data_IF_883680787999
#
_entry.id   IF_883680787999
#
_cell.length_a   1.000
_cell.length_b   1.000
_cell.length_c   1.000
_cell.angle_alpha   90.00
_cell.angle_beta   90.00
_cell.angle_gamma   90.00
#
_symmetry.space_group_name_H-M   'P 1'
#
loop_
_entity.id
_entity.type
_entity.pdbx_description
1 polymer ?
#
# COMPACT_ATOMS: atom_id res chain seq x y z
N UNK A 1 -8.39 44.13 14.33
CA UNK A 1 -7.55 43.24 14.12
C UNK A 1 -8.38 41.84 14.07
N UNK A 2 -8.97 41.18 12.60
CA UNK A 2 -9.04 40.01 12.99
C UNK A 2 -8.63 38.91 13.80
N UNK A 3 -9.28 38.63 14.38
CA UNK A 3 -8.20 37.55 14.95
C UNK A 3 -8.39 35.89 13.84
N UNK A 4 -7.23 35.51 13.25
CA UNK A 4 -7.24 34.12 12.68
C UNK A 4 -7.38 32.95 13.46
N UNK A 5 -9.11 33.04 13.77
CA UNK A 5 -9.66 31.80 14.43
C UNK A 5 -9.65 30.81 13.20
N UNK A 6 -8.61 29.54 13.50
CA UNK A 6 -8.55 28.31 13.16
C UNK A 6 -10.22 27.67 13.12
N UNK A 7 -9.89 27.23 11.52
CA UNK A 7 -11.44 26.44 11.79
C UNK A 7 -11.96 24.73 12.46
N UNK A 8 -12.51 24.44 12.29
CA UNK A 8 -13.24 23.71 13.36
C UNK A 8 -13.52 22.51 12.56
N UNK A 9 -12.61 21.14 12.93
CA UNK A 9 -13.25 20.85 11.82
C UNK A 9 -14.19 19.66 12.67
N UNK A 10 -15.16 18.84 12.37
CA UNK A 10 -16.13 18.07 13.09
C UNK A 10 -16.97 17.06 12.34
N UNK A 11 -17.15 15.73 12.61
CA UNK A 11 -18.07 15.18 12.13
C UNK A 11 -19.57 15.53 11.95
N UNK A 12 -20.98 14.96 11.26
CA UNK A 12 -22.16 15.64 11.41
C UNK A 12 -22.36 14.70 12.26
N UNK A 13 -23.55 14.99 13.47
CA UNK A 13 -24.35 14.50 14.78
C UNK A 13 -24.84 13.54 14.08
N UNK A 14 -24.77 12.22 13.99
CA UNK A 14 -25.92 11.05 13.96
C UNK A 14 -25.28 10.80 12.33
N UNK A 15 -24.20 11.12 11.60
CA UNK A 15 -23.41 10.62 10.25
C UNK A 15 -22.68 10.76 10.60
N UNK A 16 -21.25 10.05 11.00
CA UNK A 16 -19.87 9.95 10.81
C UNK A 16 -19.39 9.95 9.57
N UNK A 17 -20.05 9.71 8.43
CA UNK A 17 -19.34 9.84 7.16
C UNK A 17 -19.46 11.48 6.46
N UNK A 18 -19.88 11.96 7.25
CA UNK A 18 -19.97 13.43 6.79
C UNK A 18 -19.04 14.30 7.21
N UNK A 19 -18.65 15.35 6.51
CA UNK A 19 -17.02 16.03 7.58
C UNK A 19 -17.53 17.43 6.92
N UNK A 20 -17.95 18.17 8.93
CA UNK A 20 -17.98 19.74 7.81
C UNK A 20 -16.64 20.69 8.82
N UNK A 21 -16.73 21.31 8.05
CA UNK A 21 -15.40 22.16 8.65
C UNK A 21 -16.43 23.44 9.15
N UNK A 22 -16.33 24.30 10.47
CA UNK A 22 -17.04 25.39 10.71
C UNK A 22 -15.96 26.47 11.02
N UNK A 23 -15.93 27.55 10.51
CA UNK A 23 -15.48 28.88 10.45
C UNK A 23 -16.06 29.96 11.28
N UNK A 24 -14.88 30.79 12.24
CA UNK A 24 -16.15 31.47 12.93
C UNK A 24 -15.18 32.80 13.13
N UNK A 25 -15.84 34.08 12.74
CA UNK A 25 -15.21 35.48 12.73
C UNK A 25 -15.58 36.16 13.37
N UNK A 26 -15.05 37.23 14.03
CA UNK A 26 -15.98 37.73 15.36
C UNK A 26 -15.69 39.55 14.24
N UNK A 27 -17.28 39.55 14.60
CA UNK A 27 -17.57 41.00 14.19
C UNK A 27 -17.15 42.09 14.90
N UNK A 28 -16.37 42.78 14.26
CA UNK A 28 -15.80 44.06 14.96
C UNK A 28 -16.64 45.44 14.76
N UNK A 29 -17.51 46.00 15.48
CA UNK A 29 -18.22 46.98 14.83
C UNK A 29 -17.39 48.15 15.63
N UNK A 30 -17.03 48.47 14.69
CA UNK A 30 -16.58 50.17 14.60
C UNK A 30 -17.11 51.15 15.74
N UNK A 31 -17.05 51.32 16.11
CA UNK A 31 -17.16 52.80 17.36
C UNK A 31 -18.49 53.58 17.59
N UNK A 32 -19.02 53.31 18.67
CA UNK A 32 -19.55 54.22 19.59
C UNK A 32 -21.07 53.83 20.04
N UNK A 33 -20.99 53.34 21.00
CA UNK A 33 -22.68 53.01 21.37
C UNK A 33 -22.53 52.06 22.75
N UNK A 34 -23.00 52.42 23.68
CA UNK A 34 -23.35 51.48 25.16
C UNK A 34 -23.94 50.65 24.12
N UNK A 35 -23.65 49.50 24.40
CA UNK A 35 -24.53 47.70 24.03
C UNK A 35 -23.88 47.51 22.86
N UNK A 36 -22.54 47.65 22.80
CA UNK A 36 -21.82 46.78 21.42
C UNK A 36 -21.91 45.74 21.79
N UNK A 37 -22.64 44.69 20.70
CA UNK A 37 -22.88 43.39 20.83
C UNK A 37 -21.81 42.29 20.24
N UNK A 38 -21.74 41.15 21.33
CA UNK A 38 -19.98 40.69 20.40
C UNK A 38 -20.99 40.06 19.78
N UNK A 39 -21.16 40.07 18.24
CA UNK A 39 -21.09 39.33 17.42
C UNK A 39 -20.23 38.82 16.62
N UNK A 40 -20.66 37.03 16.29
CA UNK A 40 -19.39 36.52 15.63
C UNK A 40 -20.23 36.02 14.34
N UNK A 41 -19.55 36.13 12.88
CA UNK A 41 -20.42 34.91 11.93
C UNK A 41 -19.84 34.12 11.85
N UNK A 42 -20.65 32.24 11.79
CA UNK A 42 -20.40 31.56 11.72
C UNK A 42 -20.79 30.60 10.57
N UNK A 43 -20.07 30.44 9.83
CA UNK A 43 -20.16 29.22 8.83
C UNK A 43 -19.92 28.03 8.54
N UNK A 44 -20.58 27.14 7.70
CA UNK A 44 -20.47 25.93 8.05
C UNK A 44 -19.84 25.02 6.74
N UNK A 45 -18.99 24.80 5.98
CA UNK A 45 -18.39 24.04 5.03
C UNK A 45 -19.00 22.41 4.78
N UNK A 46 -19.70 21.82 3.87
CA UNK A 46 -19.25 20.51 3.75
C UNK A 46 -18.01 20.21 3.17
N UNK A 47 -17.25 19.44 3.94
CA UNK A 47 -15.99 18.53 3.42
C UNK A 47 -15.87 17.36 2.85
N UNK A 48 -17.03 16.51 2.50
CA UNK A 48 -16.67 15.28 2.84
C UNK A 48 -16.30 14.48 1.51
N UNK A 49 -16.50 15.21 0.65
CA UNK A 49 -15.70 14.99 -0.83
C UNK A 49 -14.39 14.99 -0.87
N UNK A 50 -13.55 16.55 -0.06
CA UNK A 50 -12.62 16.93 0.20
C UNK A 50 -11.63 15.62 0.82
N UNK A 51 -12.10 15.55 1.99
CA UNK A 51 -11.56 14.67 2.90
C UNK A 51 -11.94 12.71 2.29
N UNK A 52 -12.34 12.13 1.75
CA UNK A 52 -12.64 11.15 0.58
C UNK A 52 -11.72 11.23 -0.11
N UNK A 53 -11.54 12.27 -1.43
CA UNK A 53 -10.50 12.49 -2.23
C UNK A 53 -9.00 12.63 -1.11
N UNK A 54 -8.61 13.49 -0.26
CA UNK A 54 -7.64 13.18 0.42
C UNK A 54 -7.15 11.83 1.02
N UNK A 55 -8.11 10.94 1.55
CA UNK A 55 -7.89 10.14 2.10
C UNK A 55 -7.73 9.05 1.04
N UNK A 56 -8.23 8.95 -0.23
CA UNK A 56 -7.85 8.33 -1.55
C UNK A 56 -6.52 8.50 -2.32
N UNK A 57 -6.01 9.86 -2.09
CA UNK A 57 -4.63 10.36 -2.40
C UNK A 57 -4.11 9.84 -1.37
N UNK A 58 -3.89 10.10 -0.01
CA UNK A 58 -3.09 9.19 0.68
C UNK A 58 -2.56 7.84 0.88
N UNK A 59 -4.08 6.90 0.83
CA UNK A 59 -3.79 5.43 0.34
C UNK A 59 -3.11 5.62 -1.42
N UNK A 60 -3.32 6.04 -2.37
CA UNK A 60 -2.70 5.94 -3.25
C UNK A 60 -1.29 6.39 -3.55
N UNK A 61 -1.18 7.57 -2.46
CA UNK A 61 0.70 7.29 -2.32
C UNK A 61 0.96 6.14 -1.34
N UNK A 62 0.47 5.64 -0.22
CA UNK A 62 1.17 5.02 0.38
C UNK A 62 1.40 3.68 -0.83
N UNK A 63 0.24 3.03 -0.91
CA UNK A 63 0.48 2.36 -2.22
C UNK A 63 1.68 2.45 -3.65
N UNK A 64 1.96 3.38 -3.57
CA UNK A 64 2.64 4.10 -5.15
C UNK A 64 4.80 3.85 -3.88
N UNK A 65 4.58 3.91 -3.06
CA UNK A 65 5.71 4.04 -2.25
C UNK A 65 5.96 2.54 -1.68
N UNK A 66 5.24 1.75 -1.41
CA UNK A 66 4.95 0.29 -1.36
C UNK A 66 5.42 -0.45 -3.10
N UNK A 67 4.58 -0.01 -3.65
CA UNK A 67 5.23 -0.14 -5.33
C UNK A 67 6.98 -0.41 -5.67
N UNK A 68 7.02 1.19 -5.43
CA UNK A 68 8.77 1.28 -5.32
C UNK A 68 9.72 0.57 -4.45
N UNK A 69 9.32 0.16 -3.23
CA UNK A 69 9.87 -0.51 -2.46
C UNK A 69 9.75 -2.08 -3.28
N UNK A 70 9.18 -2.94 -3.22
CA UNK A 70 9.15 -4.07 -3.48
C UNK A 70 9.41 -4.34 -5.00
N UNK A 71 9.57 -3.18 -5.89
CA UNK A 71 10.03 -3.44 -7.52
C UNK A 71 11.63 -3.50 -6.66
N UNK A 72 12.08 -2.85 -5.64
CA UNK A 72 13.43 -2.57 -5.60
C UNK A 72 14.39 -3.75 -5.53
N UNK A 73 13.31 -4.25 -4.45
CA UNK A 73 13.42 -5.69 -3.26
C UNK A 73 13.37 -6.40 -4.09
N UNK A 74 12.13 -6.99 -4.49
CA UNK A 74 12.21 -8.05 -6.00
C UNK A 74 13.21 -8.15 -7.09
N UNK A 75 13.93 -7.19 -7.65
CA UNK A 75 14.65 -6.86 -8.90
C UNK A 75 16.32 -7.69 -8.02
N UNK A 76 16.17 -6.86 -6.95
CA UNK A 76 17.73 -7.52 -6.13
C UNK A 76 17.46 -8.65 -5.63
N UNK A 77 16.24 -9.07 -5.24
CA UNK A 77 16.27 -11.13 -4.87
C UNK A 77 15.80 -11.83 -6.32
N UNK A 78 15.72 -11.49 -7.22
CA UNK A 78 15.61 -11.93 -8.50
C UNK A 78 17.44 -11.99 -9.38
N UNK A 79 18.08 -11.06 -8.78
CA UNK A 79 19.63 -11.24 -9.30
C UNK A 79 20.35 -12.16 -8.16
N UNK A 80 19.95 -12.32 -6.84
CA UNK A 80 20.68 -13.53 -6.42
C UNK A 80 19.91 -14.75 -6.36
N UNK A 81 18.61 -14.98 -6.89
CA UNK A 81 18.30 -16.47 -7.02
C UNK A 81 19.07 -16.51 -8.40
N UNK A 82 18.88 -15.77 -9.88
CA UNK A 82 19.16 -16.31 -10.98
C UNK A 82 20.84 -16.95 -10.77
N UNK A 83 21.07 -15.79 -9.84
CA UNK A 83 23.55 -16.57 -9.63
C UNK A 83 22.93 -17.86 -9.35
N UNK A 84 21.89 -18.38 -8.02
CA UNK A 84 21.84 -19.36 -7.64
C UNK A 84 21.85 -20.42 -8.34
N UNK A 85 20.59 -20.17 -9.60
CA UNK A 85 19.98 -21.10 -10.19
C UNK A 85 21.10 -21.48 -10.98
N UNK A 86 21.98 -20.37 -12.00
CA UNK A 86 22.78 -20.54 -13.04
C UNK A 86 24.18 -21.50 -12.04
N UNK A 87 24.76 -21.47 -11.09
CA UNK A 87 25.40 -22.25 -10.29
C UNK A 87 25.21 -23.70 -10.42
N UNK A 88 23.75 -24.06 -10.17
CA UNK A 88 22.78 -25.23 -9.77
C UNK A 88 22.77 -25.68 -10.99
N UNK A 89 22.61 -25.16 -11.89
CA UNK A 89 23.09 -25.84 -13.51
C UNK A 89 23.92 -25.94 -13.93
N UNK A 90 25.10 -25.31 -13.67
CA UNK A 90 26.36 -25.88 -13.80
C UNK A 90 26.94 -26.79 -13.28
N UNK A 91 26.84 -27.03 -11.88
CA UNK A 91 27.13 -27.89 -10.79
C UNK A 91 26.34 -29.28 -11.64
N UNK A 92 25.26 -29.43 -12.03
CA UNK A 92 24.01 -30.84 -12.55
C UNK A 92 24.84 -30.93 -13.63
N UNK A 93 25.31 -29.60 -14.35
CA UNK A 93 26.14 -30.16 -16.33
C UNK A 93 27.03 -31.20 -15.79
N UNK A 94 28.00 -31.15 -14.52
CA UNK A 94 29.64 -31.68 -14.87
C UNK A 94 29.13 -32.82 -13.21
N UNK A 95 28.00 -33.45 -12.97
CA UNK A 95 27.78 -34.13 -11.86
C UNK A 95 26.54 -35.44 -12.77
N UNK A 96 26.70 -37.10 -12.55
CA UNK A 96 25.92 -37.64 -13.32
C UNK A 96 25.29 -37.59 -12.30
N UNK A 97 24.01 -38.50 -12.69
CA UNK A 97 22.82 -38.68 -11.55
C UNK A 97 22.79 -39.66 -10.52
N UNK A 98 23.85 -40.49 -10.49
CA UNK A 98 24.38 -41.37 -9.91
C UNK A 98 25.74 -40.90 -8.50
N UNK A 99 25.71 -39.82 -8.84
CA UNK A 99 26.68 -38.80 -8.07
C UNK A 99 25.93 -38.42 -6.91
N UNK A 100 26.49 -38.81 -5.29
CA UNK A 100 25.60 -38.93 -4.14
C UNK A 100 24.94 -36.96 -3.94
N UNK A 101 25.78 -36.19 -4.39
CA UNK A 101 25.32 -34.91 -4.04
C UNK A 101 24.08 -34.22 -5.14
N UNK A 102 24.15 -35.26 -6.38
CA UNK A 102 23.18 -34.54 -7.37
C UNK A 102 21.08 -34.46 -7.16
N UNK A 103 20.86 -35.35 -6.23
CA UNK A 103 19.66 -34.50 -5.46
C UNK A 103 19.56 -33.42 -4.82
N UNK A 104 20.28 -32.99 -3.89
CA UNK A 104 20.60 -31.76 -3.17
C UNK A 104 20.66 -30.75 -4.03
N UNK A 105 21.92 -30.70 -5.04
CA UNK A 105 22.01 -29.84 -6.37
C UNK A 105 20.58 -29.55 -6.87
N UNK A 106 19.93 -30.59 -7.19
CA UNK A 106 18.81 -30.31 -7.39
C UNK A 106 17.48 -29.86 -7.05
N UNK A 107 17.46 -30.30 -5.57
CA UNK A 107 16.32 -29.70 -4.74
C UNK A 107 16.71 -28.26 -4.27
N UNK A 108 18.28 -27.56 -4.39
CA UNK A 108 18.60 -25.90 -4.52
C UNK A 108 18.11 -25.34 -5.62
N UNK A 109 17.74 -25.87 -7.22
CA UNK A 109 17.50 -25.18 -7.77
C UNK A 109 15.89 -25.36 -7.67
N UNK A 110 15.33 -26.64 -7.54
CA UNK A 110 14.08 -26.78 -7.78
C UNK A 110 13.68 -25.68 -6.45
N UNK A 111 13.71 -25.41 -5.35
CA UNK A 111 13.62 -23.98 -4.22
C UNK A 111 13.68 -22.81 -4.87
N UNK A 112 15.13 -22.47 -5.55
CA UNK A 112 15.14 -21.08 -5.83
C UNK A 112 14.72 -20.69 -6.84
N UNK A 113 13.74 -22.07 -8.45
CA UNK A 113 12.39 -21.97 -9.11
C UNK A 113 11.68 -21.06 -8.52
N UNK A 114 11.45 -21.73 -7.14
CA UNK A 114 9.89 -21.37 -6.26
C UNK A 114 9.84 -20.42 -5.80
N UNK A 115 11.37 -19.64 -5.14
CA UNK A 115 11.40 -18.51 -4.42
C UNK A 115 11.33 -17.24 -5.52
N UNK A 116 11.45 -17.60 -6.59
CA UNK A 116 11.87 -16.55 -7.69
C UNK A 116 10.26 -16.70 -8.31
N UNK A 117 9.51 -17.65 -8.47
CA UNK A 117 8.17 -17.45 -8.51
C UNK A 117 7.16 -16.50 -7.76
N UNK A 118 7.18 -17.03 -6.06
CA UNK A 118 7.21 -16.47 -5.18
C UNK A 118 7.49 -14.71 -5.10
N UNK A 119 8.98 -14.03 -5.58
CA UNK A 119 8.92 -12.78 -5.80
C UNK A 119 8.25 -12.24 -6.79
N UNK A 120 8.06 -13.05 -7.48
CA UNK A 120 6.83 -12.09 -9.13
C UNK A 120 5.52 -12.38 -8.82
N UNK A 121 5.44 -13.06 -7.71
CA UNK A 121 4.12 -13.12 -7.37
C UNK A 121 3.65 -11.73 -6.74
N UNK A 122 4.60 -11.70 -5.50
CA UNK A 122 4.60 -10.42 -4.56
C UNK A 122 4.94 -9.12 -5.59
N UNK A 123 5.69 -8.85 -6.37
CA UNK A 123 5.70 -8.19 -7.46
C UNK A 123 4.12 -7.70 -8.30
N UNK A 124 3.54 -8.52 -8.65
CA UNK A 124 2.17 -8.57 -9.44
C UNK A 124 1.22 -8.03 -8.27
N UNK A 125 1.19 -8.47 -7.45
CA UNK A 125 0.41 -7.63 -5.99
C UNK A 125 0.94 -6.00 -5.63
N UNK A 126 2.07 -5.93 -5.76
CA UNK A 126 2.66 -4.24 -5.40
C UNK A 126 2.51 -3.43 -6.30
N UNK A 127 2.61 -4.01 -8.08
CA UNK A 127 2.31 -3.17 -9.17
C UNK A 127 1.06 -3.15 -9.54
N UNK A 128 0.14 -1.79 -9.34
CA UNK A 128 -0.91 -1.64 -10.13
C UNK A 128 -1.82 -1.44 -10.97
N UNK A 129 -0.88 -3.19 -11.38
CA UNK A 129 -1.50 -3.68 -12.80
C UNK A 129 -2.83 -3.86 -12.29
N UNK A 130 -3.94 -3.70 -13.37
CA UNK A 130 -5.38 -3.90 -13.24
C UNK A 130 -5.37 -5.10 -13.00
N UNK A 131 -5.78 -5.37 -12.18
CA UNK A 131 -6.06 -6.94 -11.79
C UNK A 131 -6.91 -7.59 -12.91
N UNK A 132 -6.41 -8.04 -13.41
CA UNK A 132 -7.11 -8.72 -14.89
C UNK A 132 -7.23 -10.38 -13.56
N UNK A 133 -8.75 -10.57 -13.21
CA UNK A 133 -9.27 -11.99 -12.56
C UNK A 133 -9.04 -12.96 -13.50
N UNK A 134 -8.26 -13.96 -13.12
CA UNK A 134 -7.87 -14.89 -13.97
C UNK A 134 -8.57 -16.30 -12.92
N UNK A 135 -9.17 -17.30 -13.84
CA UNK A 135 -9.24 -18.25 -13.28
C UNK A 135 -8.20 -19.29 -12.96
N UNK A 136 -8.03 -19.26 -11.56
CA UNK A 136 -6.99 -20.12 -10.74
C UNK A 136 -7.98 -21.01 -10.30
N UNK A 137 -7.08 -22.64 -10.60
CA UNK A 137 -7.53 -23.78 -9.77
C UNK A 137 -7.21 -24.09 -8.13
N UNK A 138 -8.42 -23.19 -7.14
CA UNK A 138 -7.43 -23.70 -5.73
C UNK A 138 -7.24 -24.69 -5.15
N UNK A 139 -7.27 -25.75 -5.69
CA UNK A 139 -6.32 -27.14 -5.17
C UNK A 139 -4.88 -26.63 -5.33
N UNK A 140 -4.33 -26.04 -6.38
CA UNK A 140 -3.30 -26.11 -6.96
C UNK A 140 -2.40 -25.32 -5.92
N UNK A 141 -3.80 -23.64 -5.79
CA UNK A 141 -3.11 -22.70 -5.05
C UNK A 141 -2.98 -22.60 -3.27
N UNK A 142 -3.49 -23.87 -3.12
CA UNK A 142 -3.98 -24.61 -1.70
C UNK A 142 -2.24 -25.66 -1.13
N UNK A 143 -1.98 -26.34 -2.22
CA UNK A 143 -1.09 -27.16 -2.27
C UNK A 143 0.39 -26.40 -2.02
N UNK A 144 -0.06 -25.16 -3.19
CA UNK A 144 1.85 -24.48 -3.17
C UNK A 144 1.72 -23.50 -1.36
N UNK A 145 0.16 -23.27 -0.85
CA UNK A 145 0.54 -22.11 0.52
C UNK A 145 1.29 -23.47 1.41
N UNK A 146 0.17 -24.32 1.76
CA UNK A 146 0.51 -25.36 2.42
C UNK A 146 2.07 -26.02 2.91
N UNK A 147 2.54 -25.90 1.69
CA UNK A 147 4.72 -26.32 1.53
C UNK A 147 4.67 -24.96 2.85
N UNK A 148 4.55 -23.78 2.58
CA UNK A 148 5.12 -22.42 3.35
C UNK A 148 4.66 -22.84 5.01
N UNK A 149 4.23 -23.31 4.94
CA UNK A 149 3.12 -23.75 7.09
C UNK A 149 4.34 -25.08 7.27
N UNK A 150 4.85 -25.97 6.83
CA UNK A 150 5.41 -27.30 7.57
C UNK A 150 7.12 -26.84 7.14
#
# INVERSE_FOLDING_TARGET
>A
RQAEIEPIDTLLPGNEDRHIRFYVNAVAEGTGGEGAEESAIVYAVDTTEQKALEGQMAQSQKMQAVGQLAGGIAHDFNNVLTAIIMASDLLLTNHRPSDPSFPDIMNIKQNANRAASLVRQLLAFSRKQTLRPEVLNLTDVLADLRMLLA
#
